data_IF_355328121276
#
_entry.id   IF_355328121276
#
_cell.length_a   1.000
_cell.length_b   1.000
_cell.length_c   1.000
_cell.angle_alpha   90.00
_cell.angle_beta   90.00
_cell.angle_gamma   90.00
#
_symmetry.space_group_name_H-M   'P 1'
#
loop_
_entity.id
_entity.type
_entity.pdbx_description
1 polymer ?
#
# COMPACT_ATOMS: atom_id res chain seq x y z
N UNK A 1 -12.58 7.91 20.41
CA UNK A 1 -12.97 8.85 21.24
C UNK A 1 -12.18 10.51 21.16
N UNK A 2 -13.33 11.11 20.58
CA UNK A 2 -12.78 12.87 20.38
C UNK A 2 -12.26 13.10 21.11
N UNK A 3 -12.62 13.08 22.61
CA UNK A 3 -12.28 13.61 23.91
C UNK A 3 -10.50 13.40 24.10
N UNK A 4 -10.50 11.96 23.53
CA UNK A 4 -8.49 11.78 23.31
C UNK A 4 -7.92 12.80 22.66
N UNK A 5 -8.26 12.79 21.78
CA UNK A 5 -8.49 13.59 20.85
C UNK A 5 -8.18 15.09 20.84
N UNK A 6 -8.89 15.50 21.60
CA UNK A 6 -8.58 17.01 21.95
C UNK A 6 -7.19 17.13 23.15
N UNK A 7 -7.15 15.98 23.55
CA UNK A 7 -5.66 16.12 24.95
C UNK A 7 -4.57 16.25 23.98
N UNK A 8 -4.60 15.89 23.03
CA UNK A 8 -3.45 15.60 22.48
C UNK A 8 -2.63 17.09 21.73
N UNK A 9 -1.34 16.98 21.58
CA UNK A 9 -0.73 18.13 21.17
C UNK A 9 -0.98 18.08 19.96
N UNK A 10 -1.28 19.71 19.29
CA UNK A 10 -1.23 19.82 17.79
C UNK A 10 0.37 19.23 16.94
N UNK A 11 0.46 18.37 16.18
CA UNK A 11 1.60 18.24 15.62
C UNK A 11 1.67 18.55 14.28
N UNK A 12 3.11 19.53 13.89
CA UNK A 12 3.54 20.03 13.07
C UNK A 12 5.30 19.36 12.63
N UNK A 13 5.07 18.72 10.89
CA UNK A 13 6.22 18.36 10.61
C UNK A 13 6.95 19.02 9.42
N UNK A 14 8.74 19.55 10.27
CA UNK A 14 9.20 19.67 9.11
C UNK A 14 9.76 19.84 7.87
N UNK A 15 9.55 20.31 6.61
CA UNK A 15 10.18 19.20 5.41
C UNK A 15 11.48 20.19 4.78
N UNK A 16 11.71 19.85 3.49
CA UNK A 16 12.66 21.01 3.04
C UNK A 16 14.03 19.69 2.90
N UNK A 17 14.94 20.53 2.08
CA UNK A 17 15.77 20.48 1.89
C UNK A 17 16.93 20.60 2.72
N UNK A 18 18.53 20.27 2.70
CA UNK A 18 19.11 19.98 3.43
C UNK A 18 19.87 21.16 3.74
N UNK A 19 20.21 21.88 4.31
CA UNK A 19 20.35 23.43 4.45
C UNK A 19 19.07 24.48 4.27
N UNK A 20 17.74 24.25 4.17
CA UNK A 20 16.58 24.89 3.83
C UNK A 20 16.66 26.28 5.36
N UNK A 21 16.90 25.66 6.45
CA UNK A 21 17.04 26.01 7.63
C UNK A 21 15.95 25.66 8.67
N UNK A 22 15.71 24.37 8.56
CA UNK A 22 15.36 23.58 9.26
C UNK A 22 15.31 23.81 10.79
N UNK A 23 16.53 22.86 11.00
CA UNK A 23 17.44 22.97 11.96
C UNK A 23 17.61 24.66 12.77
N UNK A 24 17.50 25.51 12.18
CA UNK A 24 17.44 26.87 12.42
C UNK A 24 15.95 27.42 13.37
N UNK A 25 15.48 26.95 12.22
CA UNK A 25 13.14 27.59 12.76
C UNK A 25 13.43 26.40 14.12
N UNK A 26 13.70 25.29 14.13
CA UNK A 26 13.75 24.55 15.40
C UNK A 26 14.83 25.26 16.72
N UNK A 27 15.50 25.77 16.34
CA UNK A 27 16.39 26.59 17.86
C UNK A 27 15.72 28.08 18.30
N UNK A 28 15.23 28.33 17.04
CA UNK A 28 14.34 29.40 17.08
C UNK A 28 12.93 29.09 18.18
N UNK A 29 12.19 28.00 17.99
CA UNK A 29 11.48 27.50 18.50
C UNK A 29 11.54 27.75 19.98
N UNK A 30 12.65 27.23 20.29
CA UNK A 30 13.20 26.32 21.52
C UNK A 30 13.79 27.32 22.39
N UNK A 31 14.15 28.49 21.51
CA UNK A 31 14.87 29.61 22.40
C UNK A 31 16.49 28.78 22.91
N UNK A 32 16.92 28.16 21.78
CA UNK A 32 17.87 27.35 21.72
C UNK A 32 19.24 28.26 21.65
N UNK A 33 20.16 27.67 22.03
CA UNK A 33 21.95 28.40 21.80
C UNK A 33 22.32 28.16 20.14
N UNK A 34 22.10 27.50 19.51
CA UNK A 34 22.48 26.94 18.16
C UNK A 34 23.13 25.95 17.75
N UNK A 35 23.04 25.02 18.73
CA UNK A 35 23.61 23.85 19.07
C UNK A 35 23.40 22.58 17.77
N UNK A 36 22.21 22.52 17.70
CA UNK A 36 21.63 22.10 15.79
C UNK A 36 21.81 22.39 14.80
N UNK A 37 22.52 23.94 15.07
CA UNK A 37 22.63 24.48 13.39
C UNK A 37 23.98 23.78 13.01
N UNK A 38 23.82 23.32 11.69
CA UNK A 38 24.99 22.82 11.24
C UNK A 38 25.82 23.74 10.77
N UNK A 39 27.26 23.45 11.02
CA UNK A 39 28.26 24.56 10.60
C UNK A 39 28.49 24.04 9.22
N UNK A 40 27.34 24.09 8.07
CA UNK A 40 28.19 23.68 7.03
C UNK A 40 28.11 22.01 6.48
N UNK A 41 28.13 21.60 7.72
CA UNK A 41 28.17 19.82 7.05
C UNK A 41 27.03 19.21 6.67
N UNK A 42 27.12 18.38 5.74
CA UNK A 42 25.64 17.93 4.68
C UNK A 42 24.51 17.04 5.43
N UNK A 43 24.57 16.64 6.88
CA UNK A 43 24.05 16.29 7.48
C UNK A 43 24.08 16.68 8.79
N UNK A 44 22.66 17.25 9.33
CA UNK A 44 22.92 17.59 10.61
C UNK A 44 21.75 17.00 11.33
N UNK A 45 20.80 16.52 10.77
CA UNK A 45 19.51 15.73 11.20
C UNK A 45 19.68 14.13 10.30
N UNK A 46 20.14 13.03 11.24
CA UNK A 46 20.03 11.90 11.11
C UNK A 46 18.52 11.23 11.43
N UNK A 47 17.86 11.70 12.49
CA UNK A 47 17.27 10.91 13.35
C UNK A 47 15.95 11.35 13.13
N UNK A 48 14.90 11.09 13.21
CA UNK A 48 13.47 12.24 13.63
C UNK A 48 13.61 12.49 15.13
N UNK A 49 13.42 14.11 15.21
CA UNK A 49 13.48 14.72 16.44
C UNK A 49 12.18 15.16 16.81
N UNK A 50 11.37 15.49 17.63
CA UNK A 50 10.25 16.13 18.20
C UNK A 50 10.49 16.96 19.75
N UNK A 51 10.05 18.22 19.35
CA UNK A 51 10.11 18.61 20.00
C UNK A 51 8.58 19.42 20.59
N UNK A 52 9.07 20.06 22.19
CA UNK A 52 7.31 20.82 22.20
C UNK A 52 7.55 22.78 22.32
N UNK A 53 6.56 23.15 21.33
CA UNK A 53 6.55 24.57 21.40
C UNK A 53 5.21 25.06 21.59
N UNK A 54 4.70 25.92 23.15
CA UNK A 54 3.52 26.03 23.00
C UNK A 54 2.24 25.25 22.45
N UNK A 55 2.17 24.56 23.20
CA UNK A 55 1.62 23.27 23.10
C UNK A 55 1.57 22.74 21.75
N UNK A 56 2.34 22.67 20.68
CA UNK A 56 2.50 22.59 19.55
C UNK A 56 3.50 20.93 19.76
N UNK A 57 3.21 20.23 18.65
CA UNK A 57 4.45 19.24 19.15
C UNK A 57 5.15 19.10 17.40
N UNK A 58 6.61 19.67 17.75
CA UNK A 58 6.79 20.18 15.95
C UNK A 58 8.07 19.09 16.03
N UNK A 59 8.24 17.99 15.13
CA UNK A 59 8.92 17.09 14.55
C UNK A 59 9.80 17.31 13.13
N UNK A 60 11.29 17.59 13.31
CA UNK A 60 12.03 18.18 12.35
C UNK A 60 12.91 16.30 11.95
N UNK A 61 12.34 16.67 10.42
CA UNK A 61 13.02 15.17 9.41
C UNK A 61 14.01 15.03 8.57
N UNK A 62 14.76 14.01 8.54
CA UNK A 62 15.99 14.68 7.31
C UNK A 62 15.80 14.92 6.21
N UNK A 63 16.85 16.10 5.96
CA UNK A 63 16.71 16.87 4.56
C UNK A 63 15.95 15.91 3.36
N UNK A 64 15.66 16.49 2.06
CA UNK A 64 15.22 16.17 1.22
C UNK A 64 16.23 15.72 0.03
N UNK A 65 17.14 16.15 -0.01
CA UNK A 65 18.35 16.08 -0.60
C UNK A 65 19.58 15.07 0.60
N UNK A 66 19.12 14.60 1.79
CA UNK A 66 20.18 13.54 2.56
C UNK A 66 19.48 12.29 2.50
N UNK A 67 18.60 11.95 1.90
CA UNK A 67 18.49 10.83 1.73
C UNK A 67 18.98 9.84 0.98
N UNK A 68 20.16 8.96 1.88
CA UNK A 68 20.92 7.64 1.36
C UNK A 68 20.03 7.10 0.93
N UNK A 69 18.74 6.72 0.61
CA UNK A 69 17.89 5.64 0.76
C UNK A 69 16.32 5.43 1.09
N UNK A 70 15.61 4.35 0.81
CA UNK A 70 13.95 4.52 0.56
C UNK A 70 13.97 4.10 2.17
N UNK A 71 15.01 4.13 3.02
CA UNK A 71 14.44 3.77 4.81
C UNK A 71 14.67 5.93 5.32
N UNK A 72 15.42 6.33 4.94
CA UNK A 72 15.44 7.76 5.49
C UNK A 72 13.84 8.49 4.70
N UNK A 73 13.29 8.41 3.46
CA UNK A 73 12.55 9.21 2.79
C UNK A 73 11.13 8.31 3.80
N UNK A 74 11.04 7.00 3.36
CA UNK A 74 10.09 6.56 4.39
C UNK A 74 9.80 6.83 5.69
N UNK A 75 10.68 6.57 6.55
CA UNK A 75 10.32 7.88 7.52
C UNK A 75 10.25 9.21 8.14
N UNK A 76 10.47 10.18 6.87
CA UNK A 76 10.06 11.37 7.11
C UNK A 76 8.75 11.14 6.29
N UNK A 77 7.94 10.48 5.34
CA UNK A 77 6.97 10.48 5.15
C UNK A 77 6.12 9.92 6.16
N UNK A 78 6.59 8.43 6.71
CA UNK A 78 5.82 8.47 8.02
C UNK A 78 5.33 9.21 8.95
N UNK A 79 6.23 10.29 9.09
CA UNK A 79 6.43 11.66 10.06
C UNK A 79 5.39 12.53 9.39
N UNK A 80 5.01 12.59 7.84
CA UNK A 80 4.17 13.28 7.56
C UNK A 80 3.00 12.94 7.78
N UNK A 81 2.53 11.48 7.22
CA UNK A 81 1.68 11.09 7.73
C UNK A 81 0.62 11.29 9.07
N UNK A 82 1.49 11.20 10.03
CA UNK A 82 1.22 11.39 11.50
C UNK A 82 0.95 12.93 12.10
N UNK A 83 1.42 13.97 10.96
CA UNK A 83 1.20 15.66 11.35
C UNK A 83 0.15 16.01 10.77
N UNK A 84 -0.36 16.55 11.98
CA UNK A 84 -1.45 17.55 11.76
C UNK A 84 -1.62 18.55 10.50
N UNK A 85 0.04 19.49 10.50
CA UNK A 85 0.31 20.56 9.78
C UNK A 85 1.69 20.07 9.14
N UNK A 86 1.87 20.40 7.45
CA UNK A 86 3.54 20.69 7.46
C UNK A 86 4.29 21.86 7.10
N UNK A 87 4.96 22.21 7.94
CA UNK A 87 6.26 23.44 7.12
C UNK A 87 7.10 23.25 6.41
N UNK A 88 6.70 23.11 5.05
CA UNK A 88 7.77 23.12 3.76
C UNK A 88 8.40 24.08 3.99
N UNK A 89 10.61 24.25 4.31
CA UNK A 89 11.18 25.19 3.96
C UNK A 89 11.50 24.86 2.42
N UNK A 90 11.82 26.21 2.13
CA UNK A 90 13.14 26.26 0.39
C UNK A 90 13.33 27.64 0.99
N UNK A 91 14.83 27.84 0.31
CA UNK A 91 15.46 28.77 0.05
C UNK A 91 15.14 29.75 -0.78
N UNK A 92 16.04 30.87 -0.62
CA UNK A 92 15.58 32.10 -2.42
C UNK A 92 16.73 31.38 -3.48
N UNK A 93 17.06 30.38 -3.54
CA UNK A 93 17.26 30.09 -4.59
C UNK A 93 16.23 29.32 -5.69
N UNK A 94 16.53 29.36 -6.90
CA UNK A 94 15.65 28.40 -7.63
C UNK A 94 15.17 26.98 -7.08
N UNK A 95 14.21 26.35 -7.30
CA UNK A 95 13.57 25.67 -6.90
C UNK A 95 14.12 24.43 -7.59
N UNK A 96 14.36 23.23 -6.65
CA UNK A 96 14.79 21.80 -7.23
C UNK A 96 13.53 20.97 -7.52
N UNK A 97 13.84 20.16 -8.57
CA UNK A 97 12.88 19.15 -8.72
C UNK A 97 12.62 18.30 -8.04
N UNK A 98 13.21 17.91 -6.69
CA UNK A 98 13.34 17.13 -6.03
C UNK A 98 12.63 17.21 -4.73
N UNK A 99 13.12 19.23 -4.79
CA UNK A 99 11.65 19.77 -3.60
C UNK A 99 10.11 20.08 -4.15
N UNK A 100 10.27 19.69 -5.72
CA UNK A 100 8.77 19.93 -6.04
C UNK A 100 8.12 18.30 -6.36
N UNK A 101 8.92 17.32 -6.12
CA UNK A 101 8.94 16.10 -6.50
C UNK A 101 8.31 15.82 -4.83
N UNK A 102 9.00 16.22 -3.82
CA UNK A 102 8.66 15.58 -2.56
C UNK A 102 7.58 16.61 -1.94
N UNK A 103 7.27 17.96 -2.28
CA UNK A 103 6.00 18.60 -2.36
C UNK A 103 5.12 17.80 -3.02
N UNK A 104 5.00 17.65 -3.89
CA UNK A 104 3.61 16.92 -4.60
C UNK A 104 3.39 15.26 -3.67
N UNK A 105 4.32 14.81 -3.78
CA UNK A 105 3.71 13.31 -2.68
C UNK A 105 3.31 13.94 -1.06
N UNK A 106 3.56 14.92 -0.42
CA UNK A 106 3.01 15.10 0.24
C UNK A 106 1.93 15.94 -0.10
N UNK A 107 1.69 16.63 -0.99
CA UNK A 107 -0.06 16.79 -1.25
C UNK A 107 -0.81 16.18 -1.78
N UNK A 108 -0.26 14.94 -2.26
CA UNK A 108 -0.95 13.44 -2.51
C UNK A 108 -1.29 12.93 -1.56
N UNK A 109 -0.76 12.89 0.17
CA UNK A 109 -0.83 12.57 0.97
C UNK A 109 -2.19 13.19 1.71
N UNK A 110 -2.84 14.66 0.64
CA UNK A 110 -3.78 15.52 1.66
C UNK A 110 -3.71 16.47 2.67
N UNK A 111 -2.30 16.39 2.69
CA UNK A 111 -1.50 17.01 3.85
C UNK A 111 -1.86 18.66 3.95
N UNK A 112 -2.47 19.39 5.43
CA UNK A 112 -2.17 20.89 4.97
C UNK A 112 -0.50 21.09 4.80
N UNK A 113 -0.10 22.11 4.22
CA UNK A 113 1.22 22.40 4.22
C UNK A 113 1.07 23.97 3.68
N UNK A 114 2.44 24.22 4.69
CA UNK A 114 2.63 26.14 4.80
C UNK A 114 4.24 26.26 3.91
N UNK A 115 4.48 26.35 2.99
CA UNK A 115 5.44 27.10 2.22
C UNK A 115 6.84 28.21 3.25
N UNK A 116 7.45 27.66 3.44
CA UNK A 116 8.28 29.05 4.36
C UNK A 116 9.79 29.27 2.83
N UNK A 117 9.77 29.98 2.65
CA UNK A 117 11.26 30.93 1.57
C UNK A 117 11.78 31.44 2.47
N UNK A 118 12.72 30.44 3.55
CA UNK A 118 14.02 30.87 3.65
C UNK A 118 14.86 32.00 3.21
N UNK A 119 14.95 33.25 3.14
CA UNK A 119 16.17 34.06 2.88
C UNK A 119 17.29 33.92 3.29
N UNK A 120 18.88 33.76 2.60
CA UNK A 120 19.48 33.38 2.55
C UNK A 120 20.50 34.62 2.39
N UNK A 121 21.41 35.35 3.70
CA UNK A 121 22.39 36.44 3.95
C UNK A 121 23.00 36.24 5.40
N UNK A 122 24.09 36.37 5.40
CA UNK A 122 24.57 36.26 6.14
C UNK A 122 25.80 37.35 6.67
N UNK A 123 25.55 37.20 8.17
CA UNK A 123 26.25 38.75 9.22
C UNK A 123 27.37 38.75 8.64
N UNK A 124 28.37 37.48 8.87
CA UNK A 124 29.91 37.16 8.53
C UNK A 124 30.14 37.63 7.60
N UNK A 125 29.44 37.73 6.18
CA UNK A 125 30.04 38.67 5.05
C UNK A 125 29.57 39.65 4.60
N UNK A 126 28.89 40.48 5.52
CA UNK A 126 28.96 41.59 5.92
C UNK A 126 30.10 42.89 6.83
N UNK A 127 29.94 43.96 6.22
CA UNK A 127 31.23 44.39 7.11
C UNK A 127 31.02 45.31 7.86
N UNK A 128 29.14 45.13 8.20
CA UNK A 128 28.69 46.06 9.83
C UNK A 128 27.16 45.49 9.80
N UNK A 129 26.80 45.33 10.89
CA UNK A 129 25.39 45.09 11.09
C UNK A 129 24.10 45.87 10.43
N UNK A 130 24.60 46.94 10.12
CA UNK A 130 23.91 48.11 9.22
C UNK A 130 24.10 47.21 7.46
N UNK A 131 24.95 46.99 7.00
CA UNK A 131 24.80 46.40 5.94
C UNK A 131 24.05 45.03 5.75
N UNK A 132 24.39 44.25 6.80
CA UNK A 132 23.57 43.27 6.91
C UNK A 132 22.78 43.49 6.92
N UNK A 133 21.31 44.25 7.83
CA UNK A 133 20.21 44.70 7.95
C UNK A 133 19.91 44.87 6.36
N UNK A 134 20.86 45.74 5.89
CA UNK A 134 20.41 46.36 4.42
C UNK A 134 20.39 45.65 3.60
N UNK A 135 21.18 44.55 2.98
CA UNK A 135 20.95 43.17 2.71
C UNK A 135 20.32 42.23 2.60
N UNK A 136 19.67 41.91 3.74
CA UNK A 136 18.23 41.27 4.16
C UNK A 136 17.11 42.23 3.77
N UNK A 137 17.04 43.13 4.19
CA UNK A 137 15.70 44.31 3.35
C UNK A 137 16.07 44.09 2.05
N UNK A 138 17.12 44.10 0.96
CA UNK A 138 17.20 44.22 -0.50
C UNK A 138 16.33 43.37 -0.85
N UNK A 139 16.97 41.79 -0.29
CA UNK A 139 16.46 40.36 -0.55
C UNK A 139 15.11 40.24 -0.69
N UNK A 140 14.43 41.01 0.00
CA UNK A 140 13.06 40.86 0.44
C UNK A 140 12.41 41.65 -0.07
N UNK A 141 12.46 42.68 -0.63
CA UNK A 141 11.84 43.70 -2.16
C UNK A 141 12.22 43.20 -3.21
N UNK A 142 12.58 42.04 -3.24
CA UNK A 142 13.51 41.16 -4.80
C UNK A 142 12.50 40.65 -5.41
N UNK A 143 12.06 41.27 -6.81
CA UNK A 143 10.72 40.13 -7.29
C UNK A 143 11.54 38.83 -7.49
N UNK A 144 12.42 38.13 -7.62
CA UNK A 144 13.26 36.93 -7.46
C UNK A 144 12.40 36.28 -6.48
N UNK A 145 11.86 36.51 -5.52
CA UNK A 145 10.76 35.37 -4.49
C UNK A 145 9.33 35.33 -5.00
N UNK A 146 8.76 36.19 -5.35
CA UNK A 146 7.71 36.31 -6.92
C UNK A 146 7.97 35.17 -8.02
N UNK A 147 9.18 35.00 -8.00
CA UNK A 147 9.55 34.14 -9.18
C UNK A 147 9.33 32.43 -8.95
N UNK A 148 10.52 32.68 -7.39
CA UNK A 148 10.65 31.51 -7.09
C UNK A 148 9.04 30.84 -6.65
N UNK A 149 7.95 31.59 -6.15
CA UNK A 149 6.71 31.04 -6.16
C UNK A 149 6.23 30.67 -7.63
N UNK A 150 6.08 31.32 -8.35
CA UNK A 150 5.69 31.02 -9.82
C UNK A 150 6.12 29.78 -10.12
N UNK A 151 7.18 29.51 -10.22
CA UNK A 151 7.90 28.29 -10.55
C UNK A 151 7.81 26.92 -9.93
N UNK A 152 7.22 26.93 -8.77
CA UNK A 152 6.53 26.29 -7.74
C UNK A 152 5.66 25.41 -8.50
N UNK A 153 4.49 27.07 -8.63
CA UNK A 153 3.11 26.89 -9.57
C UNK A 153 3.30 26.03 -10.56
N UNK A 154 4.45 26.78 -11.45
CA UNK A 154 4.92 25.69 -12.37
C UNK A 154 4.86 24.41 -12.74
N UNK A 155 5.67 24.14 -11.40
CA UNK A 155 5.89 22.09 -11.46
C UNK A 155 4.36 21.92 -10.70
N UNK A 156 3.63 22.75 -9.90
CA UNK A 156 2.31 21.98 -9.84
C UNK A 156 1.52 21.53 -11.21
N UNK A 157 1.88 22.65 -12.26
CA UNK A 157 0.99 22.22 -13.52
C UNK A 157 1.92 21.21 -14.01
N UNK A 158 2.86 20.69 -13.94
CA UNK A 158 3.38 19.57 -14.70
C UNK A 158 2.96 18.53 -14.20
N UNK A 159 2.87 18.73 -12.34
CA UNK A 159 2.11 17.09 -11.47
C UNK A 159 0.45 17.15 -12.00
N UNK A 160 0.28 17.96 -12.70
CA UNK A 160 -1.48 18.24 -12.67
C UNK A 160 -2.41 18.61 -11.30
N UNK A 161 -1.48 19.41 -10.73
CA UNK A 161 -2.40 19.86 -9.51
C UNK A 161 -2.10 21.46 -9.96
N UNK A 162 -2.92 22.28 -8.98
CA UNK A 162 -3.46 23.60 -8.79
C UNK A 162 -2.36 24.32 -7.45
N UNK A 163 -1.36 24.14 -7.27
CA UNK A 163 -0.71 24.79 -5.87
C UNK A 163 -0.64 26.19 -5.80
N UNK A 164 -1.68 26.73 -6.08
CA UNK A 164 -1.83 28.59 -6.27
C UNK A 164 -2.60 28.31 -5.13
N UNK A 165 -3.28 27.80 -4.35
CA UNK A 165 -3.76 27.37 -3.18
C UNK A 165 -3.04 27.46 -1.84
N UNK A 166 -1.54 27.16 -1.86
CA UNK A 166 -0.33 26.60 -1.13
C UNK A 166 -0.07 28.12 -0.43
N UNK A 167 -0.23 28.48 0.85
CA UNK A 167 0.30 29.38 1.34
C UNK A 167 1.85 29.30 1.43
N UNK A 168 2.34 30.63 0.84
CA UNK A 168 3.88 30.91 0.86
C UNK A 168 4.23 32.58 1.61
N UNK A 169 5.18 32.08 2.75
CA UNK A 169 5.84 33.56 4.27
C UNK A 169 6.73 33.31 3.56
N UNK A 170 7.59 34.67 2.91
CA UNK A 170 9.35 34.90 3.00
C UNK A 170 9.47 35.26 4.88
N UNK A 171 10.52 34.35 5.05
CA UNK A 171 11.42 35.14 6.64
C UNK A 171 13.01 34.76 6.05
N UNK A 172 13.99 35.77 6.89
CA UNK A 172 14.58 34.95 7.19
C UNK A 172 14.89 34.61 8.93
N UNK A 173 15.48 33.31 8.51
CA UNK A 173 15.92 32.74 9.59
C UNK A 173 16.90 32.82 10.40
N UNK A 174 17.81 33.48 10.06
CA UNK A 174 19.31 33.58 10.66
C UNK A 174 18.94 35.08 11.32
N UNK A 175 18.36 36.25 10.81
CA UNK A 175 17.58 37.38 11.67
C UNK A 175 17.21 37.38 12.87
N UNK A 176 15.56 35.85 12.72
CA UNK A 176 14.88 35.56 13.77
C UNK A 176 15.91 34.72 15.11
N UNK A 177 17.21 34.18 14.74
CA UNK A 177 17.37 33.05 15.41
C UNK A 177 18.62 34.34 16.53
N UNK A 178 19.31 35.16 15.18
CA UNK A 178 20.15 36.26 16.04
C UNK A 178 19.54 36.96 17.14
N UNK A 179 18.33 37.54 16.80
CA UNK A 179 17.64 38.56 17.80
C UNK A 179 17.64 37.78 18.83
N UNK A 180 17.51 36.89 19.50
CA UNK A 180 17.34 35.55 20.42
C UNK A 180 18.62 36.12 21.10
N UNK A 181 19.95 36.07 20.68
CA UNK A 181 21.47 35.97 20.98
C UNK A 181 21.86 36.73 21.78
N UNK A 182 22.47 36.71 23.23
CA UNK A 182 22.60 37.99 24.04
C UNK A 182 23.72 39.06 23.33
N UNK A 183 24.49 38.05 22.12
CA UNK A 183 25.68 39.16 21.63
C UNK A 183 24.56 40.31 20.71
N UNK A 184 23.25 40.15 20.26
CA UNK A 184 22.82 41.20 19.65
C UNK A 184 21.71 41.81 20.32
N UNK A 185 21.46 41.43 21.81
CA UNK A 185 20.37 42.11 22.70
C UNK A 185 20.12 43.45 22.28
N UNK A 186 21.04 44.78 22.24
CA UNK A 186 20.67 45.82 21.94
C UNK A 186 19.79 45.77 20.30
N UNK A 187 20.53 44.98 19.35
CA UNK A 187 19.47 44.94 17.82
C UNK A 187 18.10 44.02 18.31
N UNK A 188 17.93 43.27 19.04
CA UNK A 188 17.06 42.31 18.66
C UNK A 188 15.79 42.14 18.55
N UNK A 189 15.21 43.27 18.81
CA UNK A 189 13.82 44.39 18.20
C UNK A 189 13.97 44.15 16.62
N UNK A 190 15.06 44.99 16.44
CA UNK A 190 15.10 44.83 14.90
C UNK A 190 15.46 44.11 13.95
N UNK A 191 16.23 43.17 14.40
CA UNK A 191 16.39 42.04 13.80
C UNK A 191 15.27 41.06 13.83
N UNK A 192 14.53 41.07 14.49
CA UNK A 192 13.19 39.86 14.81
C UNK A 192 12.21 40.46 13.53
N UNK A 193 11.70 41.71 13.90
CA UNK A 193 11.30 42.42 12.47
C UNK A 193 11.36 42.49 11.79
N UNK A 194 13.02 42.42 10.94
CA UNK A 194 13.62 42.10 9.96
C UNK A 194 13.17 40.59 9.71
N UNK A 195 13.42 39.49 10.40
CA UNK A 195 12.96 38.40 9.68
C UNK A 195 11.90 38.03 9.64
N UNK A 196 10.56 38.97 9.98
CA UNK A 196 9.21 38.87 9.62
C UNK A 196 8.89 37.49 10.03
N UNK A 197 9.85 37.03 11.31
CA UNK A 197 9.13 35.77 11.95
C UNK A 197 7.56 35.87 12.58
N UNK A 198 7.61 36.73 13.14
CA UNK A 198 6.77 37.07 13.55
C UNK A 198 5.39 37.34 12.68
N UNK A 199 5.04 37.32 11.43
CA UNK A 199 4.63 37.14 10.54
C UNK A 199 4.12 35.65 10.52
N UNK A 200 5.07 35.11 10.25
CA UNK A 200 5.07 33.12 10.30
C UNK A 200 4.47 32.76 11.25
N UNK A 201 5.18 33.02 12.65
CA UNK A 201 4.42 32.34 13.73
C UNK A 201 2.91 32.82 13.99
N UNK A 202 2.34 33.70 13.81
CA UNK A 202 0.79 34.03 13.66
C UNK A 202 0.15 33.88 12.58
N UNK A 203 0.66 33.44 11.18
CA UNK A 203 0.04 32.65 10.24
C UNK A 203 -0.01 30.87 10.91
N UNK A 204 1.16 30.64 11.33
CA UNK A 204 0.84 29.12 12.28
C UNK A 204 -0.66 29.33 13.06
N UNK A 205 -0.10 30.09 14.22
CA UNK A 205 -1.39 30.29 15.20
C UNK A 205 -2.82 30.44 14.61
N UNK A 206 -2.67 31.10 13.68
CA UNK A 206 -4.27 31.15 12.93
C UNK A 206 -4.49 30.19 12.30
N UNK A 207 -3.81 29.62 11.56
CA UNK A 207 -3.99 28.30 10.56
C UNK A 207 -4.35 27.39 12.26
N UNK A 208 -3.60 26.73 12.98
CA UNK A 208 -4.01 25.93 13.52
C UNK A 208 -5.65 26.88 14.89
N UNK A 209 -5.63 28.28 15.21
CA UNK A 209 -7.06 28.11 15.33
C UNK A 209 -7.91 28.23 14.82
N UNK A 210 -7.82 28.19 13.42
CA UNK A 210 -9.08 27.84 12.70
C UNK A 210 -9.48 26.56 12.48
N UNK A 211 -8.45 26.07 11.75
CA UNK A 211 -8.54 24.94 11.00
C UNK A 211 -8.11 23.54 11.81
N UNK A 212 -7.38 23.58 12.98
CA UNK A 212 -6.49 22.52 13.92
C UNK A 212 -7.20 21.16 13.82
N UNK A 213 -8.48 21.52 14.57
CA UNK A 213 -9.79 20.52 14.74
C UNK A 213 -9.71 19.58 13.76
N UNK A 214 -9.85 20.14 12.56
CA UNK A 214 -10.39 19.69 11.00
C UNK A 214 -8.80 18.98 10.59
N UNK A 215 -7.47 19.71 11.14
CA UNK A 215 -6.72 18.74 10.79
C UNK A 215 -6.04 17.85 11.64
N UNK A 216 -6.55 17.71 12.79
CA UNK A 216 -6.74 16.27 13.40
C UNK A 216 -7.21 15.55 13.66
N UNK A 217 -8.88 15.80 12.91
CA UNK A 217 -9.56 14.80 12.79
C UNK A 217 -9.19 13.85 11.30
N UNK A 218 -8.58 14.94 10.24
CA UNK A 218 -8.23 14.27 8.76
C UNK A 218 -6.85 13.37 9.40
N UNK A 219 -5.81 14.13 10.09
CA UNK A 219 -4.62 12.96 10.53
C UNK A 219 -5.47 11.49 10.88
N UNK A 220 -6.02 11.70 12.19
CA UNK A 220 -6.72 10.45 12.29
C UNK A 220 -7.70 9.43 11.46
N UNK A 221 -8.32 10.32 10.88
CA UNK A 221 -8.78 9.78 9.45
C UNK A 221 -8.04 8.63 8.38
N UNK A 222 -6.63 9.37 8.45
CA UNK A 222 -6.10 8.76 7.39
C UNK A 222 -4.84 7.22 7.96
N UNK A 223 -5.11 7.99 9.47
CA UNK A 223 -4.20 6.89 10.15
C UNK A 223 -4.93 5.51 10.40
N UNK A 224 -6.44 5.44 10.82
CA UNK A 224 -7.47 4.74 11.39
C UNK A 224 -7.63 3.95 9.69
N UNK A 225 -8.46 4.98 9.41
CA UNK A 225 -9.57 4.75 8.04
C UNK A 225 -9.53 3.94 6.88
N UNK A 226 -7.91 4.96 6.52
CA UNK A 226 -7.61 4.35 4.85
C UNK A 226 -7.03 2.95 5.21
N UNK A 227 -6.21 2.71 6.28
CA UNK A 227 -5.88 1.15 6.31
C UNK A 227 -7.13 -0.08 6.81
N UNK A 228 -8.01 0.58 7.11
CA UNK A 228 -9.23 -0.65 7.57
C UNK A 228 -10.08 -0.64 5.84
N UNK A 229 -10.15 0.58 5.01
CA UNK A 229 -10.96 0.41 3.98
C UNK A 229 -9.74 -0.47 2.99
N UNK A 230 -8.73 -0.27 3.09
CA UNK A 230 -7.96 -1.32 2.14
C UNK A 230 -7.48 -3.07 2.57
N UNK A 231 -7.74 -2.94 4.24
CA UNK A 231 -7.99 -4.41 4.45
C UNK A 231 -9.58 -4.84 4.44
N UNK A 232 -10.20 -4.34 4.37
CA UNK A 232 -11.89 -4.65 3.58
C UNK A 232 -11.32 -4.88 2.11
N UNK A 233 -10.99 -4.05 0.92
CA UNK A 233 -11.06 -4.46 0.11
C UNK A 233 -10.07 -5.55 -0.62
N UNK A 234 -9.18 -6.16 0.52
CA UNK A 234 -8.30 -7.14 0.24
C UNK A 234 -9.36 -8.23 1.07
N UNK A 235 -9.88 -8.15 1.64
CA UNK A 235 -10.74 -9.39 2.53
C UNK A 235 -11.95 -9.58 1.74
N UNK A 236 -12.88 -8.43 0.66
CA UNK A 236 -13.75 -8.38 -0.10
C UNK A 236 -12.97 -9.36 -1.12
N UNK A 237 -11.77 -9.02 -2.03
CA UNK A 237 -11.22 -9.37 -3.04
C UNK A 237 -11.03 -10.68 -2.53
N UNK A 238 -10.63 -11.52 -1.75
CA UNK A 238 -10.70 -12.40 -1.65
C UNK A 238 -11.61 -13.28 -1.34
N UNK A 239 -12.78 -13.06 -0.44
CA UNK A 239 -13.86 -13.31 -0.63
C UNK A 239 -14.66 -14.02 -1.71
N UNK A 240 -14.51 -12.97 -2.70
CA UNK A 240 -14.94 -13.14 -4.00
C UNK A 240 -14.83 -14.40 -4.49
N UNK A 241 -13.02 -13.99 -4.64
CA UNK A 241 -12.25 -15.39 -5.04
C UNK A 241 -12.61 -16.83 -4.74
N UNK A 242 -12.66 -16.82 -3.28
CA UNK A 242 -13.23 -17.99 -2.45
C UNK A 242 -14.51 -18.82 -3.03
N UNK A 243 -15.74 -17.88 -3.08
CA UNK A 243 -16.68 -17.54 -3.33
C UNK A 243 -16.65 -18.72 -4.80
N UNK A 244 -16.32 -18.32 -6.06
CA UNK A 244 -16.58 -18.72 -7.19
C UNK A 244 -15.49 -19.71 -7.34
N UNK A 245 -14.47 -20.04 -6.59
CA UNK A 245 -13.61 -21.62 -6.38
C UNK A 245 -14.52 -22.47 -6.05
N UNK A 246 -15.56 -21.56 -5.02
CA UNK A 246 -16.55 -22.61 -4.33
C UNK A 246 -17.25 -23.28 -4.93
N UNK A 247 -18.31 -22.28 -5.76
CA UNK A 247 -18.86 -22.59 -6.88
C UNK A 247 -18.91 -23.14 -7.95
N UNK A 248 -17.59 -23.50 -8.49
CA UNK A 248 -16.78 -24.42 -8.98
C UNK A 248 -17.13 -25.70 -8.51
N UNK A 249 -16.45 -25.92 -8.07
CA UNK A 249 -16.14 -27.43 -6.71
C UNK A 249 -17.46 -27.89 -6.80
N UNK A 250 -18.45 -27.03 -5.94
CA UNK A 250 -19.87 -27.57 -6.23
C UNK A 250 -20.50 -28.24 -7.46
N UNK A 251 -20.22 -27.08 -8.54
CA UNK A 251 -20.07 -27.74 -9.86
C UNK A 251 -20.01 -29.11 -10.01
N UNK A 252 -18.84 -29.40 -9.71
CA UNK A 252 -17.81 -30.47 -10.26
C UNK A 252 -18.10 -31.84 -9.31
N UNK A 253 -18.62 -31.09 -7.87
CA UNK A 253 -18.72 -32.52 -6.79
C UNK A 253 -20.79 -32.79 -7.55
N UNK A 254 -21.47 -32.08 -8.02
CA UNK A 254 -22.77 -32.70 -8.76
C UNK A 254 -22.42 -33.72 -9.90
N UNK A 255 -21.30 -33.30 -11.12
CA UNK A 255 -21.15 -33.76 -12.14
C UNK A 255 -20.52 -34.77 -11.67
N UNK A 256 -19.53 -35.49 -10.53
CA UNK A 256 -18.72 -36.35 -10.33
C UNK A 256 -20.05 -37.44 -9.67
N UNK A 257 -20.85 -37.01 -8.71
CA UNK A 257 -22.17 -37.53 -8.28
C UNK A 257 -23.09 -38.22 -9.02
N UNK A 258 -23.65 -37.41 -9.85
CA UNK A 258 -24.20 -37.68 -11.28
C UNK A 258 -23.07 -39.28 -11.92
N UNK A 259 -22.32 -39.10 -12.50
CA UNK A 259 -20.95 -39.87 -13.11
C UNK A 259 -20.97 -41.02 -12.69
N UNK A 260 -20.93 -40.79 -11.47
CA UNK A 260 -20.70 -41.82 -10.07
C UNK A 260 -22.17 -43.18 -10.05
N UNK A 261 -23.26 -42.26 -9.61
CA UNK A 261 -24.58 -43.15 -10.22
C UNK A 261 -24.79 -43.75 -11.44
N UNK A 262 -24.71 -43.08 -12.46
CA UNK A 262 -24.43 -43.51 -14.06
C UNK A 262 -23.44 -44.73 -13.91
N UNK A 263 -22.10 -44.95 -13.69
CA UNK A 263 -21.47 -45.69 -13.56
C UNK A 263 -21.60 -46.89 -13.16
N UNK A 264 -22.33 -46.67 -11.76
CA UNK A 264 -22.37 -47.89 -11.02
C UNK A 264 -23.34 -48.70 -11.92
N UNK A 265 -25.13 -48.22 -12.23
CA UNK A 265 -25.84 -49.13 -12.68
C UNK A 265 -25.21 -49.86 -14.13
N UNK A 266 -24.71 -48.53 -14.91
CA UNK A 266 -23.90 -49.39 -15.87
C UNK A 266 -23.28 -50.51 -15.92
N UNK A 267 -22.32 -50.75 -14.75
CA UNK A 267 -21.15 -51.57 -14.33
C UNK A 267 -21.82 -52.79 -13.81
N UNK A 268 -22.75 -52.44 -13.00
CA UNK A 268 -23.68 -53.88 -12.53
C UNK A 268 -24.23 -54.37 -13.71
N UNK A 269 -25.06 -53.55 -14.43
CA UNK A 269 -25.48 -54.20 -15.98
C UNK A 269 -24.77 -55.09 -16.81
N UNK A 270 -23.70 -54.54 -16.80
CA UNK A 270 -22.58 -55.16 -17.44
C UNK A 270 -22.10 -56.98 -16.73
N UNK A 271 -21.84 -56.63 -15.40
CA UNK A 271 -21.51 -57.50 -14.69
C UNK A 271 -22.83 -58.44 -14.99
N UNK A 272 -24.07 -58.47 -14.16
CA UNK A 272 -25.47 -58.79 -14.61
C UNK A 272 -24.88 -59.34 -15.92
N UNK A 273 -24.75 -59.22 -17.02
CA UNK A 273 -25.02 -59.39 -18.37
C UNK A 273 -23.72 -60.67 -18.71
N UNK A 274 -22.31 -60.22 -18.54
CA UNK A 274 -21.42 -61.41 -18.33
C UNK A 274 -21.94 -62.69 -17.70
N UNK A 275 -22.39 -62.17 -15.64
CA UNK A 275 -22.81 -63.36 -15.14
C UNK A 275 -23.90 -64.47 -16.06
N UNK A 276 -24.98 -63.38 -16.78
CA UNK A 276 -26.07 -64.22 -17.71
C UNK A 276 -25.54 -65.07 -18.41
N UNK A 277 -24.99 -64.42 -19.73
CA UNK A 277 -24.14 -65.49 -20.73
C UNK A 277 -23.17 -66.18 -20.31
N UNK A 278 -22.50 -66.09 -19.20
CA UNK A 278 -21.50 -67.66 -18.73
C UNK A 278 -22.46 -68.65 -18.06
N UNK A 279 -23.68 -68.02 -17.21
CA UNK A 279 -24.68 -69.42 -16.64
C UNK A 279 -25.57 -69.49 -17.58
N UNK A 280 -25.82 -69.19 -19.05
CA UNK A 280 -26.36 -69.63 -20.01
C UNK A 280 -25.37 -70.57 -20.93
N UNK A 281 -24.33 -69.99 -21.01
CA UNK A 281 -23.69 -71.17 -21.28
C UNK A 281 -23.06 -72.52 -20.84
N UNK A 282 -22.67 -72.25 -19.56
CA UNK A 282 -22.57 -73.80 -18.58
C UNK A 282 -23.97 -74.66 -18.66
N UNK A 283 -25.25 -73.47 -18.64
CA UNK A 283 -26.17 -74.51 -17.67
C UNK A 283 -26.54 -75.56 -19.44
N UNK A 284 -26.31 -75.19 -20.83
CA UNK A 284 -26.32 -75.36 -22.01
C UNK A 284 -25.30 -76.77 -22.06
N UNK A 285 -24.35 -76.92 -21.04
CA UNK A 285 -23.50 -78.14 -21.24
C UNK A 285 -23.45 -78.77 -19.91
N UNK A 286 -24.25 -78.63 -18.65
CA UNK A 286 -24.02 -79.48 -17.89
C UNK A 286 -25.13 -80.49 -18.16
N UNK A 287 -26.17 -80.47 -19.11
CA UNK A 287 -26.86 -81.75 -19.36
C UNK A 287 -25.95 -82.51 -20.39
N UNK A 288 -25.37 -82.42 -21.67
CA UNK A 288 -24.29 -83.21 -22.01
C UNK A 288 -23.43 -83.74 -21.02
N UNK A 289 -23.09 -82.80 -20.41
CA UNK A 289 -21.55 -83.23 -19.43
C UNK A 289 -21.95 -84.48 -18.06
N UNK A 290 -23.25 -83.60 -17.95
CA UNK A 290 -23.56 -85.14 -17.14
C UNK A 290 -24.02 -86.53 -17.60
N UNK A 291 -24.63 -86.62 -18.74
CA UNK A 291 -24.57 -88.04 -19.39
C UNK A 291 -23.50 -88.70 -19.67
N UNK A 292 -22.30 -87.57 -20.23
CA UNK A 292 -21.28 -88.27 -20.24
C UNK A 292 -20.38 -88.94 -19.77
N UNK A 293 -20.21 -88.12 -18.09
CA UNK A 293 -19.40 -88.25 -16.69
C UNK A 293 -20.13 -88.74 -16.00
N UNK A 294 -21.34 -89.08 -15.62
CA UNK A 294 -22.17 -89.15 -14.81
C UNK A 294 -21.26 -90.42 -13.89
N UNK A 295 -20.48 -91.63 -14.66
CA UNK A 295 -19.64 -92.26 -13.25
C UNK A 295 -18.66 -92.46 -13.53
N UNK A 296 -17.91 -91.26 -14.01
CA UNK A 296 -16.79 -91.08 -14.06
C UNK A 296 -15.95 -89.97 -12.52
N UNK A 297 -15.24 -91.00 -11.84
CA UNK A 297 -14.27 -90.26 -10.67
C UNK A 297 -13.65 -89.10 -11.47
N UNK A 298 -13.47 -88.83 -12.31
CA UNK A 298 -12.52 -87.96 -12.85
C UNK A 298 -13.07 -86.62 -13.54
N UNK A 299 -14.57 -86.45 -13.12
CA UNK A 299 -15.98 -85.73 -14.01
C UNK A 299 -15.38 -84.13 -13.33
N UNK A 300 -15.02 -83.74 -12.11
CA UNK A 300 -15.00 -82.99 -11.74
C UNK A 300 -13.19 -82.46 -12.59
N UNK A 301 -12.37 -82.77 -12.61
CA UNK A 301 -11.29 -82.13 -13.79
C UNK A 301 -11.10 -81.89 -14.55
N UNK A 302 -12.80 -82.81 -15.87
CA UNK A 302 -13.17 -82.59 -16.57
C UNK A 302 -13.97 -81.44 -16.57
N UNK A 303 -14.88 -81.31 -15.54
CA UNK A 303 -15.92 -79.88 -15.63
C UNK A 303 -14.54 -79.07 -15.25
N UNK A 304 -13.48 -78.57 -14.66
CA UNK A 304 -12.82 -77.44 -14.59
C UNK A 304 -11.98 -77.86 -15.79
N UNK A 305 -11.63 -78.24 -16.41
CA UNK A 305 -11.21 -78.15 -18.31
C UNK A 305 -12.86 -77.46 -18.69
N UNK A 306 -14.12 -77.49 -18.92
CA UNK A 306 -14.59 -77.10 -19.70
C UNK A 306 -14.52 -75.04 -19.07
N UNK A 307 -14.44 -75.30 -17.67
CA UNK A 307 -14.74 -73.66 -17.16
C UNK A 307 -13.28 -72.92 -17.40
N UNK A 308 -12.09 -73.63 -17.78
CA UNK A 308 -10.92 -72.75 -18.23
C UNK A 308 -11.11 -73.03 -19.84
N UNK A 309 -11.81 -72.99 -20.77
CA UNK A 309 -12.38 -73.38 -21.75
C UNK A 309 -12.86 -72.04 -22.30
N UNK A 310 -13.86 -72.29 -21.26
CA UNK A 310 -14.69 -70.93 -21.80
C UNK A 310 -14.33 -69.06 -20.97
N UNK A 311 -12.86 -69.36 -20.64
CA UNK A 311 -12.07 -68.24 -20.06
C UNK A 311 -12.90 -67.44 -18.85
N UNK A 312 -13.54 -68.29 -17.89
CA UNK A 312 -14.47 -67.39 -17.38
C UNK A 312 -13.86 -66.22 -16.02
N UNK A 313 -12.43 -66.87 -15.61
CA UNK A 313 -11.85 -66.18 -14.77
C UNK A 313 -11.30 -64.72 -15.78
N UNK A 314 -10.83 -65.06 -17.10
CA UNK A 314 -9.99 -64.18 -18.05
C UNK A 314 -11.39 -62.98 -18.26
N UNK A 315 -12.32 -63.67 -18.51
CA UNK A 315 -13.23 -62.38 -19.29
C UNK A 315 -13.84 -61.45 -17.53
N UNK A 316 -13.67 -62.16 -16.63
CA UNK A 316 -14.06 -61.14 -15.81
C UNK A 316 -13.40 -60.66 -15.31
N UNK A 317 -11.71 -61.12 -15.44
CA UNK A 317 -10.57 -60.02 -14.92
C UNK A 317 -10.47 -58.75 -16.02
N UNK A 318 -10.95 -59.31 -17.39
CA UNK A 318 -11.16 -58.05 -18.58
C UNK A 318 -12.11 -57.00 -17.70
N UNK A 319 -13.38 -57.44 -17.75
CA UNK A 319 -14.14 -56.55 -17.65
C UNK A 319 -14.04 -55.62 -16.21
N UNK A 320 -13.65 -56.14 -14.97
CA UNK A 320 -12.77 -55.25 -14.04
C UNK A 320 -12.29 -54.49 -14.40
N UNK A 321 -10.59 -54.89 -15.72
CA UNK A 321 -9.76 -53.89 -15.85
C UNK A 321 -10.49 -52.54 -16.55
N UNK A 322 -11.05 -53.05 -17.59
CA UNK A 322 -12.13 -52.76 -18.42
C UNK A 322 -12.59 -50.94 -17.35
N UNK A 323 -13.52 -51.66 -16.75
CA UNK A 323 -14.21 -50.54 -15.44
C UNK A 323 -12.94 -50.01 -14.67
N UNK A 324 -12.33 -50.30 -14.03
CA UNK A 324 -11.27 -49.78 -13.51
C UNK A 324 -10.66 -48.90 -14.47
N UNK A 325 -10.14 -48.77 -15.68
CA UNK A 325 -9.56 -47.72 -16.66
C UNK A 325 -10.58 -46.69 -17.07
N UNK A 326 -12.01 -46.85 -16.59
CA UNK A 326 -12.75 -45.71 -17.45
C UNK A 326 -13.09 -44.78 -16.02
N UNK A 327 -12.98 -45.49 -14.83
CA UNK A 327 -13.10 -44.86 -13.65
C UNK A 327 -11.91 -44.05 -13.26
N UNK A 328 -10.71 -44.28 -13.84
CA UNK A 328 -9.70 -43.33 -13.31
C UNK A 328 -9.48 -42.76 -14.57
N UNK A 329 -9.81 -42.90 -16.11
CA UNK A 329 -9.88 -41.59 -16.82
C UNK A 329 -10.65 -40.34 -16.34
N UNK A 330 -12.16 -41.23 -15.76
CA UNK A 330 -13.24 -39.99 -15.72
C UNK A 330 -12.61 -39.27 -14.38
N UNK A 331 -11.77 -39.36 -13.28
CA UNK A 331 -11.27 -38.98 -12.30
C UNK A 331 -10.28 -38.15 -12.70
N UNK A 332 -9.10 -38.70 -13.34
CA UNK A 332 -8.23 -37.74 -14.45
C UNK A 332 -9.17 -36.27 -15.13
N UNK A 333 -9.66 -36.91 -15.98
CA UNK A 333 -10.22 -35.46 -16.98
C UNK A 333 -11.04 -34.66 -15.70
N UNK A 334 -11.61 -34.96 -14.57
CA UNK A 334 -12.33 -34.05 -13.64
C UNK A 334 -11.42 -33.04 -12.95
N UNK A 335 -10.32 -34.23 -12.03
CA UNK A 335 -8.88 -33.60 -11.55
C UNK A 335 -8.64 -32.41 -12.53
N UNK A 336 -8.12 -32.48 -14.03
CA UNK A 336 -7.67 -31.10 -14.92
C UNK A 336 -8.86 -30.26 -14.85
N UNK A 337 -9.87 -30.92 -15.36
CA UNK A 337 -10.71 -29.59 -15.48
C UNK A 337 -10.97 -28.53 -13.94
N UNK A 338 -11.15 -29.16 -13.03
CA UNK A 338 -10.88 -28.67 -11.76
C UNK A 338 -9.88 -27.12 -11.20
N UNK A 339 -8.49 -27.96 -11.53
CA UNK A 339 -7.34 -27.02 -11.67
C UNK A 339 -7.17 -26.31 -12.71
N UNK A 340 -7.89 -26.53 -14.15
CA UNK A 340 -8.11 -25.37 -15.08
C UNK A 340 -9.02 -24.57 -14.75
N UNK A 341 -9.84 -24.51 -14.19
CA UNK A 341 -10.60 -23.06 -14.08
C UNK A 341 -10.43 -22.69 -12.69
N UNK A 342 -9.80 -23.56 -11.62
CA UNK A 342 -9.53 -22.76 -10.56
C UNK A 342 -8.51 -21.62 -10.55
N UNK A 343 -7.15 -22.04 -12.08
CA UNK A 343 -6.54 -21.32 -12.28
C UNK A 343 -6.59 -20.49 -13.52
N UNK A 344 -7.94 -20.53 -13.80
CA UNK A 344 -8.55 -19.82 -14.86
C UNK A 344 -9.23 -18.29 -13.88
N UNK A 345 -9.83 -18.91 -12.84
CA UNK A 345 -10.30 -17.60 -12.22
C UNK A 345 -9.38 -16.67 -11.36
N UNK A 346 -8.39 -17.38 -11.11
CA UNK A 346 -7.11 -16.62 -10.30
C UNK A 346 -6.50 -15.39 -11.18
N UNK A 347 -6.18 -16.41 -12.37
CA UNK A 347 -6.38 -15.15 -13.71
C UNK A 347 -6.91 -13.92 -14.04
N UNK A 348 -8.38 -13.84 -14.37
CA UNK A 348 -9.09 -13.03 -14.13
C UNK A 348 -9.41 -12.12 -12.93
N UNK A 349 -8.86 -12.77 -11.64
CA UNK A 349 -9.62 -11.75 -10.83
C UNK A 349 -7.96 -11.03 -10.36
N UNK A 350 -6.99 -11.89 -10.74
CA UNK A 350 -5.86 -10.52 -10.66
C UNK A 350 -6.00 -9.43 -11.77
N UNK A 351 -6.67 -9.60 -12.63
CA UNK A 351 -6.85 -8.16 -13.74
C UNK A 351 -7.52 -7.45 -13.17
N UNK A 352 -8.76 -7.98 -12.42
CA UNK A 352 -9.13 -6.75 -12.02
C UNK A 352 -9.33 -6.26 -10.54
N UNK A 353 -8.33 -6.29 -9.87
CA UNK A 353 -7.98 -5.92 -8.76
C UNK A 353 -7.35 -4.38 -8.91
N UNK A 354 -6.78 -4.40 -10.11
CA UNK A 354 -6.12 -3.69 -11.05
C UNK A 354 -7.02 -2.24 -11.27
N UNK A 355 -8.22 -2.74 -11.40
CA UNK A 355 -9.32 -1.75 -12.19
C UNK A 355 -10.17 -1.21 -10.74
N UNK A 356 -10.42 -1.76 -9.38
CA UNK A 356 -10.90 -1.49 -8.46
C UNK A 356 -10.07 -0.54 -7.29
N UNK A 357 -8.52 -0.53 -7.75
CA UNK A 357 -7.38 0.85 -7.23
C UNK A 357 -7.52 1.82 -7.91
N UNK A 358 -8.71 2.29 -9.57
CA UNK A 358 -9.23 3.29 -9.82
C UNK A 358 -10.14 3.72 -9.63
N UNK A 359 -11.17 2.95 -8.71
CA UNK A 359 -12.36 3.54 -8.47
C UNK A 359 -12.09 3.98 -6.82
N UNK A 360 -11.15 3.73 -6.05
CA UNK A 360 -10.92 4.52 -4.42
C UNK A 360 -9.69 5.16 -4.65
N UNK A 361 -8.95 5.66 -5.78
CA UNK A 361 -8.23 6.34 -5.67
C UNK A 361 -8.60 7.85 -4.79
N UNK A 362 -8.28 7.72 -3.44
CA UNK A 362 -8.69 9.10 -2.27
C UNK A 362 -8.70 10.36 -2.50
N UNK A 363 -8.19 10.73 -4.00
CA UNK A 363 -8.16 11.80 -4.92
C UNK A 363 -9.32 12.52 -5.26
N UNK A 364 -10.56 11.20 -4.81
CA UNK A 364 -11.90 11.47 -5.39
C UNK A 364 -13.13 12.20 -4.58
N UNK A 365 -12.22 11.77 -2.92
CA UNK A 365 -13.47 11.94 -2.13
C UNK A 365 -12.93 13.63 -1.07
N UNK A 366 -11.98 14.13 -1.30
CA UNK A 366 -11.49 15.22 -1.09
C UNK A 366 -11.09 16.71 -1.78
N UNK A 367 -11.38 16.36 -2.98
CA UNK A 367 -11.78 17.76 -3.82
C UNK A 367 -12.93 18.40 -3.44
N UNK A 368 -12.98 18.98 -1.72
CA UNK A 368 -13.97 20.18 -1.59
C UNK A 368 -12.91 21.22 -1.89
N UNK A 369 -13.31 21.80 -2.96
CA UNK A 369 -13.30 23.38 -3.32
C UNK A 369 -13.46 24.45 -2.21
#
# INVERSE_FOLDING_TARGET
DINALSKTSFSITLFGRTMAGKSTLMEILIHGNGDSIGKGAQRTTRDVRTYNYKNLQITDVPGIAAFEGEDDENIAFDAAKKSDLILFLITDDAPQACEAECLNRILELGKPVICLINIKADINTASSLKMFKRDVQKKFDNERLETIKKQFFDFGNQYGQDWRNIRFAYVHLKSAFLSQQREFKESSFELYNLSRFGYVENLIISEVCKNGSFYKLKAFTDIVVVPVVDALETLFSQSAKNSEQGSVLVGKKRKLKKWTNDFEIDSKSRIETLLTSISGELKREIASFAEEHYDNSNASAEWNRILKSRRVEERASDLLKQLSKECETELREISREINAEINFSHSVFSDRSINMHMLVDGKRIWNWT
#
